data_IF_983902411902
#
_entry.id   IF_983902411902
#
_cell.length_a   1.000
_cell.length_b   1.000
_cell.length_c   1.000
_cell.angle_alpha   90.00
_cell.angle_beta   90.00
_cell.angle_gamma   90.00
#
_symmetry.space_group_name_H-M   'P 1'
#
loop_
_entity.id
_entity.type
_entity.pdbx_description
1 polymer ?
#
# COMPACT_ATOMS: atom_id res chain seq x y z
N UNK A 1 -7.99 -65.10 117.88
CA UNK A 1 -8.45 -63.82 117.34
C UNK A 1 -7.10 -63.59 115.79
N UNK A 2 -7.31 -64.29 115.40
CA UNK A 2 -6.20 -64.60 114.35
C UNK A 2 -6.50 -64.58 112.86
N UNK A 3 -8.04 -65.14 112.54
CA UNK A 3 -8.29 -65.39 111.24
C UNK A 3 -8.59 -64.41 110.54
N UNK A 4 -9.88 -63.35 111.37
CA UNK A 4 -9.84 -61.84 110.49
C UNK A 4 -9.27 -60.85 109.70
N UNK A 5 -7.70 -60.82 110.23
CA UNK A 5 -6.45 -60.10 109.90
C UNK A 5 -6.15 -60.51 108.71
N UNK A 6 -5.87 -61.98 108.40
CA UNK A 6 -5.48 -62.72 106.92
C UNK A 6 -6.22 -62.33 105.89
N UNK A 7 -7.81 -62.42 106.59
CA UNK A 7 -8.89 -62.24 105.40
C UNK A 7 -8.88 -60.55 105.08
N UNK A 8 -8.73 -59.82 105.68
CA UNK A 8 -8.61 -58.35 105.28
C UNK A 8 -8.05 -57.74 104.36
N UNK A 9 -6.29 -58.62 104.89
CA UNK A 9 -5.46 -58.11 103.54
C UNK A 9 -5.41 -58.69 102.13
N UNK A 10 -6.25 -60.25 102.40
CA UNK A 10 -6.14 -60.91 100.83
C UNK A 10 -7.19 -59.97 99.50
N UNK A 11 -8.15 -58.94 100.60
CA UNK A 11 -9.67 -58.54 99.99
C UNK A 11 -8.65 -57.22 99.64
N UNK A 12 -7.86 -56.72 100.75
CA UNK A 12 -6.96 -55.34 100.21
C UNK A 12 -6.47 -55.21 99.17
N UNK A 13 -5.11 -56.43 98.59
CA UNK A 13 -4.48 -57.10 97.45
C UNK A 13 -5.26 -57.54 96.89
N UNK A 14 -6.20 -58.14 96.43
CA UNK A 14 -7.38 -57.87 95.79
C UNK A 14 -7.97 -56.67 95.13
N UNK A 15 -8.38 -55.92 95.70
CA UNK A 15 -9.24 -54.69 95.51
C UNK A 15 -7.50 -53.68 94.79
N UNK A 16 -6.50 -53.51 94.90
CA UNK A 16 -5.44 -53.36 94.24
C UNK A 16 -4.88 -53.38 93.41
N UNK A 17 -4.88 -54.80 92.81
CA UNK A 17 -4.63 -56.25 91.76
C UNK A 17 -6.09 -55.35 90.64
N UNK A 18 -7.20 -55.20 90.92
CA UNK A 18 -8.35 -54.77 90.38
C UNK A 18 -8.35 -53.36 90.07
N UNK A 19 -7.73 -52.48 90.80
CA UNK A 19 -7.31 -50.99 90.89
C UNK A 19 -6.41 -50.64 89.47
N UNK A 20 -5.44 -52.12 89.64
CA UNK A 20 -3.99 -51.77 88.76
C UNK A 20 -4.35 -52.28 87.41
N UNK A 21 -5.25 -53.02 87.60
CA UNK A 21 -5.78 -53.99 86.15
C UNK A 21 -6.97 -52.66 85.67
N UNK A 22 -7.65 -52.06 86.33
CA UNK A 22 -8.59 -51.02 85.53
C UNK A 22 -7.78 -50.09 85.32
N UNK A 23 -6.97 -49.56 85.61
CA UNK A 23 -5.85 -48.43 85.57
C UNK A 23 -5.30 -48.85 83.99
N UNK A 24 -4.59 -50.22 83.83
CA UNK A 24 -4.11 -50.72 82.70
C UNK A 24 -4.84 -50.27 81.50
N UNK A 25 -6.18 -51.22 81.88
CA UNK A 25 -7.05 -51.09 81.13
C UNK A 25 -7.54 -49.56 80.42
N UNK A 26 -7.61 -48.43 81.61
CA UNK A 26 -8.01 -47.24 80.76
C UNK A 26 -6.41 -46.71 80.01
N UNK A 27 -5.21 -46.55 80.23
CA UNK A 27 -4.13 -46.20 79.74
C UNK A 27 -4.06 -46.98 78.65
N UNK A 28 -4.56 -48.06 78.18
CA UNK A 28 -4.36 -49.22 76.70
C UNK A 28 -5.06 -48.70 76.23
N UNK A 29 -7.17 -48.45 77.04
CA UNK A 29 -7.90 -48.09 75.89
C UNK A 29 -7.58 -46.28 75.00
N UNK A 30 -7.44 -45.80 75.97
CA UNK A 30 -6.52 -44.00 76.01
C UNK A 30 -5.95 -43.97 74.88
N UNK A 31 -4.72 -45.15 74.80
CA UNK A 31 -3.31 -45.10 73.62
C UNK A 31 -4.44 -45.87 72.77
N UNK A 32 -4.86 -46.71 72.25
CA UNK A 32 -5.63 -46.87 71.08
C UNK A 32 -6.75 -45.94 70.77
N UNK A 33 -7.56 -45.70 71.48
CA UNK A 33 -8.07 -44.29 71.03
C UNK A 33 -7.26 -43.48 70.11
N UNK A 34 -6.30 -42.45 70.76
CA UNK A 34 -5.57 -41.88 70.69
C UNK A 34 -4.56 -41.83 68.93
N UNK A 35 -4.18 -43.50 68.77
CA UNK A 35 -3.71 -43.80 67.92
C UNK A 35 -4.37 -43.96 66.68
N UNK A 36 -5.65 -44.64 66.70
CA UNK A 36 -7.00 -44.30 66.03
C UNK A 36 -7.26 -43.00 65.53
N UNK A 37 -7.78 -41.57 66.25
CA UNK A 37 -7.31 -40.45 66.07
C UNK A 37 -6.51 -40.04 64.91
N UNK A 38 -5.26 -40.49 65.50
CA UNK A 38 -3.63 -39.91 64.67
C UNK A 38 -4.09 -40.31 63.30
N UNK A 39 -3.97 -41.95 63.48
CA UNK A 39 -4.11 -42.93 62.10
C UNK A 39 -5.70 -42.39 61.10
N UNK A 40 -6.43 -41.72 61.65
CA UNK A 40 -7.38 -40.84 60.89
C UNK A 40 -6.95 -39.60 60.46
N UNK A 41 -6.18 -38.67 61.11
CA UNK A 41 -5.75 -37.86 60.96
C UNK A 41 -4.66 -37.72 59.39
N UNK A 42 -3.62 -38.87 59.37
CA UNK A 42 -2.44 -39.34 58.65
C UNK A 42 -3.39 -39.26 57.47
N UNK A 43 -4.53 -40.47 57.45
CA UNK A 43 -5.27 -40.69 56.06
C UNK A 43 -5.67 -39.74 55.64
N UNK A 44 -6.71 -38.58 56.30
CA UNK A 44 -6.86 -37.44 55.92
C UNK A 44 -6.42 -36.38 55.10
N UNK A 45 -4.73 -36.03 55.56
CA UNK A 45 -4.12 -35.47 55.53
C UNK A 45 -3.25 -36.40 53.43
N UNK A 46 -3.23 -37.83 54.02
CA UNK A 46 -2.62 -38.21 52.91
C UNK A 46 -4.05 -38.15 51.55
N UNK A 47 -4.95 -38.12 51.76
CA UNK A 47 -6.27 -37.65 50.71
C UNK A 47 -5.60 -36.33 50.00
N UNK A 48 -5.57 -35.44 50.82
CA UNK A 48 -5.69 -33.74 50.75
C UNK A 48 -4.15 -33.88 49.81
N UNK A 49 -3.09 -34.67 49.95
CA UNK A 49 -1.82 -34.47 49.58
C UNK A 49 -2.04 -34.89 47.97
N UNK A 50 -2.93 -36.32 48.04
CA UNK A 50 -3.11 -36.81 47.02
C UNK A 50 -4.03 -35.89 45.91
N UNK A 51 -5.12 -35.19 46.80
CA UNK A 51 -6.11 -34.39 45.64
C UNK A 51 -5.37 -32.89 44.63
N UNK A 52 -4.40 -32.76 45.67
CA UNK A 52 -3.66 -31.60 45.52
C UNK A 52 -2.54 -31.76 44.62
N UNK A 53 -1.73 -33.13 44.67
CA UNK A 53 -1.13 -33.95 43.43
C UNK A 53 -1.84 -33.79 42.43
N UNK A 54 -3.29 -34.03 42.52
CA UNK A 54 -4.32 -34.22 40.95
C UNK A 54 -4.25 -32.98 40.44
N UNK A 55 -5.01 -32.31 41.37
CA UNK A 55 -4.91 -30.75 40.67
C UNK A 55 -4.04 -29.88 40.23
N UNK A 56 -2.91 -30.00 40.59
CA UNK A 56 -1.63 -29.63 40.40
C UNK A 56 -1.44 -30.39 38.94
N UNK A 57 -1.64 -31.72 39.01
CA UNK A 57 -1.19 -32.00 37.75
C UNK A 57 -1.87 -31.98 36.52
N UNK A 58 -3.54 -31.41 36.69
CA UNK A 58 -4.52 -30.92 36.00
C UNK A 58 -3.96 -29.50 35.52
N UNK A 59 -3.66 -28.49 36.21
CA UNK A 59 -3.24 -27.66 35.84
C UNK A 59 -1.92 -27.22 35.52
N UNK A 60 -1.05 -28.13 35.32
CA UNK A 60 0.34 -28.83 34.46
C UNK A 60 -0.15 -28.53 32.93
N UNK A 61 -1.41 -29.71 32.90
CA UNK A 61 -2.07 -30.03 31.59
C UNK A 61 -2.35 -28.60 30.95
N UNK A 62 -3.40 -28.18 31.92
CA UNK A 62 -4.24 -26.77 31.26
C UNK A 62 -2.45 -25.58 30.80
N UNK A 63 -1.84 -25.46 31.72
CA UNK A 63 -0.28 -25.06 31.19
C UNK A 63 0.09 -25.15 29.94
N UNK A 64 0.13 -26.45 29.83
CA UNK A 64 0.84 -27.14 28.74
C UNK A 64 0.15 -26.96 27.37
N UNK A 65 -1.17 -26.87 27.33
CA UNK A 65 -1.99 -27.41 26.36
C UNK A 65 -2.43 -25.38 26.02
N UNK A 66 -2.48 -24.81 26.91
CA UNK A 66 -2.68 -23.17 26.66
C UNK A 66 -1.08 -22.69 25.85
N UNK A 67 -0.04 -22.97 26.26
CA UNK A 67 1.62 -22.43 25.84
C UNK A 67 1.53 -23.06 24.44
N UNK A 68 1.00 -24.21 24.28
CA UNK A 68 1.13 -25.27 23.36
C UNK A 68 -0.27 -23.74 21.63
N UNK A 69 -1.56 -23.34 22.68
CA UNK A 69 -2.16 -22.78 21.77
C UNK A 69 -1.18 -21.55 21.31
N UNK A 70 -0.72 -20.87 21.84
CA UNK A 70 -0.15 -19.68 22.40
C UNK A 70 0.89 -19.52 21.09
N UNK A 71 2.07 -20.27 21.35
CA UNK A 71 2.71 -21.08 20.26
C UNK A 71 1.93 -21.42 18.84
N UNK A 72 1.01 -21.60 18.46
CA UNK A 72 0.13 -21.69 16.99
C UNK A 72 -0.41 -20.34 16.52
N UNK A 73 -1.13 -19.65 17.71
CA UNK A 73 -1.41 -18.18 17.60
C UNK A 73 -0.16 -17.58 17.27
N UNK A 74 0.74 -17.24 17.90
CA UNK A 74 1.83 -16.90 17.21
C UNK A 74 2.39 -17.20 16.00
N UNK A 75 2.68 -17.98 15.23
CA UNK A 75 3.11 -18.92 14.09
C UNK A 75 2.21 -18.14 13.09
N UNK A 76 0.55 -18.41 13.70
CA UNK A 76 -0.39 -17.94 12.74
C UNK A 76 -0.23 -16.26 12.19
N UNK A 77 -0.33 -15.82 13.15
CA UNK A 77 0.12 -14.36 13.69
C UNK A 77 1.20 -13.87 12.62
N UNK A 78 2.59 -14.33 12.71
CA UNK A 78 3.82 -14.48 12.07
C UNK A 78 3.53 -14.47 10.45
N UNK A 79 2.66 -15.79 9.76
CA UNK A 79 2.33 -15.83 8.77
C UNK A 79 1.50 -14.76 7.98
N UNK A 80 0.61 -14.69 8.75
CA UNK A 80 -0.65 -13.45 8.33
C UNK A 80 0.13 -11.86 8.34
N UNK A 81 0.70 -11.21 9.21
CA UNK A 81 1.65 -10.31 9.13
C UNK A 81 2.69 -10.40 7.70
N UNK A 82 3.49 -11.65 7.85
CA UNK A 82 3.93 -11.79 6.30
C UNK A 82 3.04 -11.84 5.19
N UNK A 83 2.50 -12.41 4.84
CA UNK A 83 1.44 -12.20 3.38
C UNK A 83 0.49 -10.73 3.81
N UNK A 84 0.25 -10.21 4.93
CA UNK A 84 0.29 -8.54 4.77
C UNK A 84 1.13 -7.60 4.36
N UNK A 85 2.47 -7.83 4.69
CA UNK A 85 3.40 -7.34 4.23
C UNK A 85 3.53 -7.54 2.43
N UNK A 86 3.67 -8.66 2.09
CA UNK A 86 3.85 -9.37 0.66
C UNK A 86 2.71 -8.39 -0.49
N UNK A 87 1.35 -8.52 0.60
CA UNK A 87 0.19 -7.55 -0.50
C UNK A 87 0.43 -6.45 -0.57
N UNK A 88 0.67 -5.84 0.41
CA UNK A 88 0.80 -4.19 0.25
C UNK A 88 2.37 -3.91 -0.52
N UNK A 89 3.49 -4.56 -0.65
CA UNK A 89 4.28 -4.33 -1.29
C UNK A 89 3.75 -4.64 -2.94
N UNK A 90 3.12 -5.40 -2.94
CA UNK A 90 2.31 -5.80 -4.32
C UNK A 90 1.37 -4.87 -5.14
N UNK A 91 0.59 -4.03 -3.99
CA UNK A 91 -0.26 -2.78 -4.37
C UNK A 91 0.22 -1.70 -4.44
N UNK A 92 1.45 -1.45 -3.78
CA UNK A 92 2.51 -0.73 -3.98
C UNK A 92 3.03 -0.89 -5.44
N UNK A 93 3.35 -1.75 -5.49
CA UNK A 93 4.23 -1.67 -7.18
C UNK A 93 3.30 -1.60 -7.98
N UNK A 94 2.10 -2.14 -7.97
CA UNK A 94 1.01 -1.85 -9.00
C UNK A 94 0.33 -0.32 -9.17
N UNK A 95 0.44 0.23 -7.96
CA UNK A 95 0.29 1.87 -7.38
C UNK A 95 1.28 2.28 -8.66
N UNK A 96 2.54 2.04 -8.36
CA UNK A 96 3.45 2.93 -9.43
C UNK A 96 3.65 2.11 -10.88
N UNK A 97 3.18 1.34 -11.15
CA UNK A 97 2.80 0.93 -12.17
C UNK A 97 1.71 1.47 -13.19
N UNK A 98 0.79 1.76 -12.41
CA UNK A 98 -0.45 2.55 -12.87
C UNK A 98 0.27 3.77 -13.25
N UNK A 99 0.24 4.74 -12.16
CA UNK A 99 1.09 6.12 -11.78
C UNK A 99 1.78 6.55 -13.42
N UNK A 100 2.80 5.14 -13.26
CA UNK A 100 4.27 5.75 -14.47
C UNK A 100 3.58 5.66 -15.84
N UNK A 101 1.87 5.21 -16.34
CA UNK A 101 1.41 5.02 -18.10
C UNK A 101 0.93 6.66 -18.02
N UNK A 102 0.47 7.22 -17.10
CA UNK A 102 0.02 8.83 -17.23
C UNK A 102 1.66 9.66 -16.97
N UNK A 103 2.93 9.10 -17.07
CA UNK A 103 4.04 9.97 -17.22
C UNK A 103 3.98 9.91 -18.71
N UNK A 104 4.12 11.30 -19.44
CA UNK A 104 4.59 11.51 -20.93
C UNK A 104 6.39 11.23 -20.75
N UNK A 105 6.58 9.48 -21.68
CA UNK A 105 8.15 9.48 -21.76
C UNK A 105 7.88 8.59 -22.78
N UNK A 106 7.65 8.22 -24.06
CA UNK A 106 7.56 8.16 -25.43
C UNK A 106 7.84 8.60 -26.23
N UNK A 107 8.30 8.54 -27.00
CA UNK A 107 8.51 9.21 -28.13
C UNK A 107 6.79 9.96 -29.02
N UNK A 108 6.88 11.39 -29.06
CA UNK A 108 5.39 11.67 -29.78
C UNK A 108 4.66 11.42 -31.21
N UNK A 109 6.27 10.95 -31.88
CA UNK A 109 5.60 10.91 -33.26
C UNK A 109 6.36 8.84 -33.58
N UNK A 110 5.10 8.83 -34.82
CA UNK A 110 5.55 7.55 -35.36
C UNK A 110 5.76 7.42 -36.85
N UNK A 111 6.70 7.54 -37.40
CA UNK A 111 7.06 7.18 -38.84
C UNK A 111 8.33 7.85 -39.27
N UNK A 112 8.58 8.48 -40.23
CA UNK A 112 9.34 9.30 -40.32
C UNK A 112 9.51 11.03 -40.14
N UNK A 113 10.46 11.46 -39.09
CA UNK A 113 10.53 12.18 -38.71
C UNK A 113 11.93 12.49 -38.48
N UNK A 114 12.50 14.14 -38.51
CA UNK A 114 13.50 14.74 -37.92
C UNK A 114 13.17 15.65 -36.75
N UNK A 115 14.38 15.87 -35.86
CA UNK A 115 14.10 16.90 -35.18
C UNK A 115 14.94 18.01 -35.71
N UNK A 116 14.11 19.08 -35.49
CA UNK A 116 14.43 20.58 -35.79
C UNK A 116 15.48 21.06 -34.67
N UNK A 117 16.83 20.52 -34.67
CA UNK A 117 17.54 21.49 -33.79
C UNK A 117 17.58 22.97 -34.41
N UNK A 118 17.81 23.84 -33.49
CA UNK A 118 17.37 25.58 -33.68
C UNK A 118 18.36 25.99 -34.78
N UNK A 119 18.32 25.81 -36.00
CA UNK A 119 18.99 26.68 -36.81
C UNK A 119 18.44 27.84 -36.73
N UNK A 120 19.16 29.16 -35.89
CA UNK A 120 18.73 30.57 -36.09
C UNK A 120 18.45 30.88 -37.18
N UNK A 121 16.74 30.88 -37.67
CA UNK A 121 16.50 31.00 -38.81
C UNK A 121 16.96 32.73 -38.74
N UNK A 122 18.02 33.04 -39.49
CA UNK A 122 18.06 34.46 -39.80
C UNK A 122 17.03 35.25 -39.87
N UNK A 123 16.36 36.29 -39.08
CA UNK A 123 15.47 37.09 -39.54
C UNK A 123 15.60 37.31 -40.69
N UNK A 124 14.45 37.70 -40.92
CA UNK A 124 13.86 37.95 -42.65
C UNK A 124 14.16 38.96 -42.37
N UNK A 125 15.21 40.13 -42.82
CA UNK A 125 15.10 41.27 -43.00
C UNK A 125 13.54 41.54 -43.42
N UNK A 126 12.90 42.36 -42.57
CA UNK A 126 12.04 43.37 -43.25
C UNK A 126 12.63 44.36 -44.30
N UNK A 127 12.49 43.43 -45.55
CA UNK A 127 12.22 44.74 -46.37
C UNK A 127 11.62 45.57 -46.22
N UNK A 128 12.09 46.62 -45.96
CA UNK A 128 11.56 48.37 -45.75
C UNK A 128 10.88 48.56 -47.30
N UNK A 129 9.49 48.03 -47.49
CA UNK A 129 8.82 48.86 -48.86
C UNK A 129 8.56 50.53 -48.41
N UNK A 130 8.21 51.16 -49.56
CA UNK A 130 8.84 52.52 -49.32
C UNK A 130 7.46 53.07 -49.26
N UNK A 131 6.90 53.78 -47.87
CA UNK A 131 6.40 54.81 -47.50
C UNK A 131 5.21 55.21 -49.17
N UNK A 132 3.92 54.95 -48.73
CA UNK A 132 2.54 55.83 -48.81
C UNK A 132 1.37 54.74 -48.55
N UNK A 133 0.62 55.92 -47.63
CA UNK A 133 -0.49 56.55 -47.55
C UNK A 133 -1.19 55.52 -46.26
N UNK A 134 -0.88 56.12 -44.97
CA UNK A 134 -2.24 55.95 -43.29
C UNK A 134 -3.31 55.44 -44.12
N UNK A 135 -3.66 54.05 -44.03
CA UNK A 135 -4.59 53.16 -43.69
C UNK A 135 -4.59 53.07 -42.11
N UNK A 136 -5.51 53.30 -41.47
CA UNK A 136 -5.65 52.62 -39.96
C UNK A 136 -6.22 51.31 -40.29
N UNK A 137 -5.12 50.42 -40.25
CA UNK A 137 -5.42 49.20 -40.15
C UNK A 137 -5.98 48.41 -38.67
N UNK A 138 -7.28 48.48 -38.61
CA UNK A 138 -7.81 47.95 -37.54
C UNK A 138 -7.51 46.82 -36.76
N UNK A 139 -6.82 46.41 -35.85
CA UNK A 139 -6.31 45.33 -35.22
C UNK A 139 -6.77 43.98 -35.96
N UNK A 140 -6.27 43.19 -36.28
CA UNK A 140 -7.05 42.04 -36.47
C UNK A 140 -7.65 41.29 -35.44
N UNK A 141 -9.17 41.39 -35.77
CA UNK A 141 -10.24 40.84 -34.82
C UNK A 141 -9.36 39.41 -34.51
N UNK A 142 -9.19 39.19 -33.52
CA UNK A 142 -8.48 37.30 -33.41
C UNK A 142 -10.31 36.74 -33.33
N UNK A 143 -10.12 35.50 -34.94
CA UNK A 143 -11.39 34.85 -34.68
C UNK A 143 -11.64 34.39 -33.31
N UNK A 144 -12.81 34.17 -32.88
CA UNK A 144 -13.09 32.33 -32.68
C UNK A 144 -12.71 31.96 -32.01
N UNK A 145 -11.85 31.36 -32.90
CA UNK A 145 -11.05 29.70 -33.06
C UNK A 145 -9.60 30.37 -32.62
N UNK A 146 -9.08 31.27 -32.49
CA UNK A 146 -7.98 31.79 -31.84
C UNK A 146 -7.77 32.24 -30.61
N UNK A 147 -9.09 32.10 -29.77
CA UNK A 147 -9.67 32.56 -28.81
C UNK A 147 -9.52 30.99 -27.92
N UNK A 148 -9.84 30.01 -28.54
CA UNK A 148 -10.10 28.74 -28.52
C UNK A 148 -8.90 27.67 -27.99
N UNK A 149 -7.52 28.03 -28.62
CA UNK A 149 -6.30 27.83 -28.17
C UNK A 149 -5.83 27.75 -26.85
N UNK A 150 -4.62 27.00 -26.71
CA UNK A 150 -4.32 27.12 -25.15
C UNK A 150 -2.84 27.90 -25.28
N UNK A 151 -3.14 28.82 -24.66
CA UNK A 151 -1.87 29.80 -24.87
C UNK A 151 -0.26 29.42 -24.27
N UNK A 152 0.53 29.37 -25.18
CA UNK A 152 1.69 28.84 -24.70
C UNK A 152 2.78 29.84 -24.86
N UNK A 153 3.66 30.27 -23.60
CA UNK A 153 4.31 30.80 -23.49
C UNK A 153 5.56 31.40 -24.85
N UNK A 154 5.75 32.49 -25.55
CA UNK A 154 6.83 32.07 -26.32
C UNK A 154 8.30 31.38 -26.25
N UNK A 155 8.58 31.55 -24.87
CA UNK A 155 10.26 31.13 -24.15
C UNK A 155 9.45 29.83 -23.74
N UNK A 156 8.46 29.07 -23.91
CA UNK A 156 8.36 27.96 -23.28
C UNK A 156 9.33 26.53 -23.94
N UNK A 157 9.78 25.76 -23.66
CA UNK A 157 10.77 24.54 -24.11
C UNK A 157 9.56 23.94 -25.10
N UNK A 158 10.04 23.45 -25.92
CA UNK A 158 9.26 22.64 -27.37
C UNK A 158 10.46 21.42 -28.18
N UNK A 159 10.18 20.63 -28.16
CA UNK A 159 10.89 19.67 -29.37
C UNK A 159 9.99 19.93 -31.01
N UNK A 160 10.86 20.75 -31.34
CA UNK A 160 10.21 20.60 -33.14
C UNK A 160 10.55 19.61 -33.61
N UNK A 161 9.65 19.49 -35.10
CA UNK A 161 9.97 17.93 -35.98
C UNK A 161 9.25 18.29 -36.81
N UNK A 162 10.31 18.05 -38.26
CA UNK A 162 9.53 17.53 -39.59
C UNK A 162 9.22 16.18 -39.75
N UNK A 163 8.32 16.23 -40.15
CA UNK A 163 7.75 14.99 -40.29
C UNK A 163 7.35 14.73 -42.00
N UNK A 164 7.30 13.45 -42.15
CA UNK A 164 6.72 13.11 -43.79
C UNK A 164 5.51 12.79 -43.62
N UNK A 165 4.85 12.62 -45.06
CA UNK A 165 3.50 12.03 -45.08
C UNK A 165 3.60 10.80 -44.85
N UNK A 166 2.38 10.35 -43.98
CA UNK A 166 2.30 9.45 -43.26
C UNK A 166 2.75 9.27 -42.00
N UNK A 167 3.18 9.62 -41.38
CA UNK A 167 3.86 9.84 -40.14
C UNK A 167 2.69 10.37 -39.23
N UNK A 168 2.55 9.58 -38.04
CA UNK A 168 1.52 10.58 -36.92
C UNK A 168 1.72 10.14 -35.95
N UNK A 169 1.54 11.96 -35.30
CA UNK A 169 1.51 11.80 -33.82
C UNK A 169 1.02 11.36 -33.16
N UNK A 170 1.36 10.84 -32.10
CA UNK A 170 0.73 9.90 -30.85
C UNK A 170 1.10 10.18 -29.35
N UNK A 171 -0.06 10.05 -28.78
CA UNK A 171 0.33 10.22 -26.80
C UNK A 171 1.09 9.52 -27.03
N UNK A 172 1.68 10.48 -26.21
CA UNK A 172 3.01 9.93 -24.88
C UNK A 172 2.60 9.53 -23.37
N UNK A 173 1.30 9.58 -23.24
CA UNK A 173 1.34 8.93 -21.78
C UNK A 173 -0.55 8.54 -22.34
N UNK A 174 -1.40 7.67 -21.23
CA UNK A 174 -2.41 7.68 -20.95
C UNK A 174 -3.08 9.10 -20.64
N UNK A 175 -4.51 8.94 -21.20
CA UNK A 175 -4.77 10.65 -20.86
C UNK A 175 -6.26 10.82 -20.92
N UNK A 176 -7.14 12.15 -21.13
CA UNK A 176 -7.97 12.88 -22.06
C UNK A 176 -7.78 13.93 -22.60
N UNK A 177 -8.35 13.95 -23.64
CA UNK A 177 -8.12 15.37 -24.64
C UNK A 177 -9.18 15.94 -24.21
N UNK A 178 -8.13 17.10 -23.70
CA UNK A 178 -9.28 18.00 -22.65
C UNK A 178 -9.32 19.48 -23.80
N UNK A 179 -8.73 19.14 -24.68
CA UNK A 179 -8.93 20.32 -25.93
C UNK A 179 -9.03 19.58 -27.42
N UNK A 180 -9.51 20.54 -28.55
CA UNK A 180 -8.81 20.13 -29.76
C UNK A 180 -9.53 21.49 -30.49
N UNK A 181 -8.52 22.14 -30.95
CA UNK A 181 -8.73 23.42 -31.61
C UNK A 181 -7.82 23.98 -32.75
N UNK A 182 -8.80 24.42 -33.94
CA UNK A 182 -7.94 24.48 -35.19
C UNK A 182 -8.39 23.94 -36.22
N UNK A 183 -8.06 24.18 -37.38
CA UNK A 183 -8.36 22.84 -38.39
C UNK A 183 -7.09 22.71 -39.51
N UNK A 184 -7.54 21.87 -40.81
CA UNK A 184 -6.61 21.27 -41.70
C UNK A 184 -5.72 22.15 -42.46
N UNK A 185 -6.20 23.89 -42.39
CA UNK A 185 -5.93 24.74 -42.84
C UNK A 185 -4.82 25.77 -42.33
N UNK A 186 -5.02 25.68 -40.69
CA UNK A 186 -4.42 26.64 -40.13
C UNK A 186 -3.92 25.89 -38.92
N UNK A 187 -3.55 24.61 -39.29
CA UNK A 187 -2.69 23.21 -37.95
C UNK A 187 -3.95 23.19 -37.07
N UNK A 188 -3.76 21.83 -36.43
CA UNK A 188 -4.75 21.86 -35.14
C UNK A 188 -3.62 21.81 -33.83
N UNK A 189 -4.18 22.24 -32.78
CA UNK A 189 -4.07 21.71 -31.59
C UNK A 189 -4.66 21.02 -30.61
N UNK A 190 -3.82 19.81 -30.16
CA UNK A 190 -4.37 18.97 -29.39
C UNK A 190 -3.55 18.84 -28.00
N UNK A 191 -4.58 19.52 -26.63
CA UNK A 191 -4.31 19.34 -25.65
C UNK A 191 -4.47 18.10 -24.89
N UNK A 192 -3.68 17.48 -24.31
CA UNK A 192 -3.93 15.92 -23.22
C UNK A 192 -3.85 16.29 -22.46
N UNK A 193 -4.63 16.56 -21.10
CA UNK A 193 -4.91 16.08 -19.65
C UNK A 193 -4.60 14.45 -19.21
N UNK A 194 -3.27 14.55 -18.49
CA UNK A 194 -2.72 12.95 -18.14
C UNK A 194 -3.55 12.36 -16.43
N UNK A 195 -4.06 13.59 -16.08
CA UNK A 195 -4.69 13.34 -14.52
C UNK A 195 -3.81 13.66 -13.57
N UNK A 196 -2.26 13.30 -13.74
CA UNK A 196 -1.71 13.49 -12.66
C UNK A 196 -0.94 14.58 -12.48
N UNK A 197 -1.06 15.67 -13.22
CA UNK A 197 -0.40 16.82 -12.73
C UNK A 197 0.26 17.67 -14.76
N UNK A 198 0.99 16.08 -15.32
CA UNK A 198 1.26 16.38 -16.86
C UNK A 198 0.18 16.80 -17.51
N UNK A 199 0.40 17.66 -18.62
CA UNK A 199 -0.27 18.08 -19.46
C UNK A 199 0.44 18.27 -21.05
N UNK A 200 0.41 17.42 -22.12
CA UNK A 200 1.06 17.43 -23.30
C UNK A 200 -0.02 18.28 -24.63
N UNK A 201 0.74 19.25 -24.94
CA UNK A 201 0.44 19.85 -26.31
C UNK A 201 0.77 19.34 -27.40
N UNK A 202 0.03 18.98 -28.36
CA UNK A 202 0.82 18.47 -30.25
C UNK A 202 -0.17 19.94 -31.12
N UNK A 203 0.88 19.92 -31.65
CA UNK A 203 0.91 21.33 -32.51
C UNK A 203 1.00 20.90 -33.98
N UNK A 204 0.30 20.77 -35.34
CA UNK A 204 0.63 20.22 -36.72
C UNK A 204 -0.44 20.03 -37.57
N UNK A 205 0.17 20.63 -38.65
CA UNK A 205 -0.99 20.17 -39.88
C UNK A 205 -1.18 19.20 -40.62
N UNK A 206 -2.86 18.82 -40.47
CA UNK A 206 -2.68 17.15 -40.61
C UNK A 206 -4.42 16.98 -40.62
N UNK A 207 -4.26 15.93 -40.35
CA UNK A 207 -5.91 15.27 -39.29
C UNK A 207 -5.87 14.96 -38.47
N UNK A 208 -6.92 15.79 -37.24
CA UNK A 208 -6.92 15.16 -36.29
C UNK A 208 -7.85 14.00 -36.24
N UNK A 209 -7.54 13.01 -35.43
CA UNK A 209 -8.13 11.62 -34.97
C UNK A 209 -9.00 11.49 -34.12
N UNK A 210 -8.89 12.81 -32.96
CA UNK A 210 -9.70 12.36 -31.63
C UNK A 210 -11.04 13.85 -31.96
N UNK A 211 -11.34 13.90 -30.49
CA UNK A 211 -11.83 14.86 -30.28
C UNK A 211 -11.99 15.45 -28.48
N UNK A 212 -12.40 16.28 -28.34
CA UNK A 212 -12.87 16.89 -26.86
C UNK A 212 -13.39 15.76 -25.89
N UNK A 213 -12.77 15.32 -24.92
CA UNK A 213 -13.12 14.65 -24.08
C UNK A 213 -12.70 13.00 -24.15
N UNK A 214 -12.29 12.44 -25.71
CA UNK A 214 -11.65 11.23 -26.03
C UNK A 214 -10.97 10.78 -24.87
N UNK A 215 -10.73 9.55 -24.46
CA UNK A 215 -9.97 8.93 -23.31
C UNK A 215 -8.97 8.00 -24.55
N UNK A 216 -7.38 8.37 -24.30
CA UNK A 216 -6.70 7.64 -25.07
C UNK A 216 -5.54 7.00 -24.43
N UNK A 217 -4.76 6.13 -25.07
CA UNK A 217 -4.26 5.60 -24.14
C UNK A 217 -2.87 5.70 -24.91
N UNK A 218 -1.90 5.34 -24.34
CA UNK A 218 -0.16 5.99 -24.70
C UNK A 218 -0.32 5.00 -26.12
N UNK A 219 0.30 5.97 -26.91
CA UNK A 219 0.50 5.24 -28.43
C UNK A 219 -0.65 5.47 -29.32
N UNK A 220 -1.74 6.36 -28.91
CA UNK A 220 -3.14 6.40 -29.79
C UNK A 220 -2.65 7.99 -30.75
N UNK A 221 -3.14 7.50 -32.07
CA UNK A 221 -3.04 8.21 -33.02
C UNK A 221 -3.96 9.60 -32.60
N UNK A 222 -3.12 10.65 -32.65
CA UNK A 222 -3.79 12.01 -32.04
C UNK A 222 -3.72 13.17 -33.36
N UNK A 223 -2.86 13.24 -34.66
CA UNK A 223 -3.00 13.86 -35.86
C UNK A 223 -2.48 12.63 -37.06
N UNK A 224 -2.61 12.81 -38.08
CA UNK A 224 -2.08 11.75 -39.30
C UNK A 224 -1.78 13.23 -39.94
N UNK A 225 -0.44 12.66 -40.71
CA UNK A 225 0.04 13.59 -41.28
C UNK A 225 0.04 13.34 -42.87
N UNK A 226 -0.69 14.19 -44.08
CA UNK A 226 -0.87 13.60 -44.91
C UNK A 226 0.04 14.20 -45.81
N UNK A 227 0.92 15.90 -46.06
CA UNK A 227 1.65 16.16 -46.51
C UNK A 227 2.94 15.69 -46.99
N UNK A 228 3.90 15.62 -47.95
CA UNK A 228 5.10 14.98 -47.95
C UNK A 228 5.96 16.16 -46.58
N UNK A 229 5.87 17.42 -46.58
CA UNK A 229 6.65 17.54 -45.36
C UNK A 229 5.55 18.40 -44.25
N UNK A 230 6.04 18.08 -43.28
CA UNK A 230 4.52 18.72 -41.76
C UNK A 230 5.76 19.15 -41.17
N UNK A 231 5.25 20.24 -40.27
CA UNK A 231 5.95 20.96 -39.30
C UNK A 231 5.05 20.42 -37.58
N UNK A 232 6.03 19.64 -36.99
CA UNK A 232 5.15 19.12 -35.46
C UNK A 232 6.12 19.69 -34.61
N UNK A 233 5.38 20.36 -33.43
CA UNK A 233 5.74 20.90 -32.18
C UNK A 233 5.00 20.23 -30.91
N UNK A 234 5.82 19.50 -30.36
CA UNK A 234 5.40 19.19 -28.96
C UNK A 234 5.25 19.80 -27.75
N UNK A 235 5.12 20.09 -26.81
CA UNK A 235 5.32 21.15 -25.31
C UNK A 235 4.45 19.81 -24.26
N UNK A 236 5.35 19.59 -23.00
CA UNK A 236 5.38 19.38 -21.99
C UNK A 236 4.84 19.90 -20.97
N UNK A 237 3.90 19.88 -20.02
CA UNK A 237 4.25 21.15 -18.51
C UNK A 237 3.91 20.04 -17.81
N UNK A 238 4.44 19.87 -16.87
CA UNK A 238 4.25 19.75 -15.71
C UNK A 238 3.74 20.55 -13.97
N UNK A 239 2.35 20.21 -14.04
CA UNK A 239 1.53 21.25 -12.97
C UNK A 239 1.39 23.13 -14.09
N UNK A 240 2.48 24.12 -12.98
CA UNK A 240 2.17 25.09 -14.06
C UNK A 240 3.47 25.35 -14.40
N UNK A 241 4.40 24.19 -15.01
CA UNK A 241 5.69 24.18 -15.26
C UNK A 241 6.17 24.12 -16.67
N UNK A 242 6.88 24.89 -17.77
CA UNK A 242 6.93 24.04 -19.00
C UNK A 242 7.88 23.52 -18.82
N UNK A 243 8.43 22.29 -19.25
CA UNK A 243 9.50 21.44 -18.82
C UNK A 243 9.97 21.16 -20.54
N UNK A 244 11.59 20.92 -20.54
CA UNK A 244 12.12 20.69 -21.96
C UNK A 244 11.82 19.07 -22.37
N UNK A 245 10.64 19.05 -23.47
CA UNK A 245 10.16 17.76 -23.43
C UNK A 245 11.59 16.49 -23.78
N UNK A 246 12.69 16.94 -24.41
CA UNK A 246 13.61 16.37 -24.82
C UNK A 246 14.04 15.56 -23.45
N UNK A 247 14.61 16.12 -22.75
CA UNK A 247 14.68 15.66 -21.56
C UNK A 247 14.28 14.44 -20.97
N UNK A 248 13.01 14.13 -21.35
CA UNK A 248 11.59 13.30 -20.72
C UNK A 248 10.85 11.93 -21.55
N UNK A 249 11.66 12.95 -23.60
CA UNK A 249 11.27 11.76 -23.91
C UNK A 249 11.92 10.38 -24.31
N UNK A 250 11.70 9.63 -24.52
CA UNK A 250 12.49 8.60 -25.25
C UNK A 250 12.82 8.93 -26.63
N UNK A 251 13.94 9.32 -27.09
CA UNK A 251 14.48 10.13 -28.14
C UNK A 251 15.15 8.29 -29.23
N UNK A 252 15.30 7.30 -28.45
CA UNK A 252 16.04 6.35 -29.11
C UNK A 252 15.06 5.31 -29.16
N UNK A 253 13.64 5.23 -29.03
CA UNK A 253 12.79 4.89 -29.62
C UNK A 253 12.71 2.77 -29.43
#
# INVERSE_FOLDING_TARGET
>A
MGEHSGQKKKILIAAVVIAGVLAFVLVVGVHISSSRALNAQIAELQRLTDALRANNMEQAGQIEDLANRDAEQDKELAAMSKSLTTKTDELEAMQEQEAARYIPNIFPLRGNSSLVQDVEIPDEEEEEEPDDEEKEIGEPEETEEEQMRLVIPKDAPSAKFMTAAESRAIATADGTVSKVSGDAHKGYQIVLDHGNGYITVYEGFGLALVNENDTVGRGSVLLYFVDEINTFTYWMRYEENWMDPLETIDING
#
